data_IF_526942698286
#
_entry.id   IF_526942698286
#
_cell.length_a   1.000
_cell.length_b   1.000
_cell.length_c   1.000
_cell.angle_alpha   90.00
_cell.angle_beta   90.00
_cell.angle_gamma   90.00
#
_symmetry.space_group_name_H-M   'P 1'
#
loop_
_entity.id
_entity.type
_entity.pdbx_description
1 polymer ?
#
# COMPACT_ATOMS: atom_id res chain seq x y z
N UNK A 1 -19.52 15.37 18.03
CA UNK A 1 -19.31 14.33 18.61
C UNK A 1 -17.58 14.59 18.71
N UNK A 2 -17.06 14.76 19.85
CA UNK A 2 -15.59 15.02 20.41
C UNK A 2 -15.14 13.46 20.45
N UNK A 3 -14.09 13.21 20.06
CA UNK A 3 -13.07 11.52 19.85
C UNK A 3 -12.79 11.54 21.26
N UNK A 4 -13.34 9.87 21.21
CA UNK A 4 -12.95 9.59 22.59
C UNK A 4 -12.15 9.21 22.65
N UNK A 5 -11.51 8.98 24.10
CA UNK A 5 -9.86 9.14 24.04
C UNK A 5 -9.41 7.01 23.30
N UNK A 6 -10.32 6.24 23.54
CA UNK A 6 -10.07 5.21 22.43
C UNK A 6 -10.19 5.63 20.97
N UNK A 7 -10.82 6.60 20.90
CA UNK A 7 -10.25 6.91 18.92
C UNK A 7 -9.15 7.40 18.53
N UNK A 8 -8.83 8.32 19.87
CA UNK A 8 -7.27 9.07 19.86
C UNK A 8 -6.22 8.08 19.88
N UNK A 9 -6.56 6.63 20.79
CA UNK A 9 -5.24 6.11 21.26
C UNK A 9 -5.15 4.58 20.01
N UNK A 10 -6.31 5.03 19.08
CA UNK A 10 -6.25 4.13 17.66
C UNK A 10 -5.48 4.80 16.64
N UNK A 11 -5.61 6.05 16.58
CA UNK A 11 -4.98 7.08 15.40
C UNK A 11 -3.22 7.00 15.85
N UNK A 12 -3.28 6.89 17.24
CA UNK A 12 -1.92 6.83 17.63
C UNK A 12 -1.09 5.99 17.03
N UNK A 13 -1.79 4.36 17.19
CA UNK A 13 -1.10 3.27 17.40
C UNK A 13 -1.72 3.12 14.99
N UNK A 14 -2.15 3.63 14.45
CA UNK A 14 -2.07 3.73 13.03
C UNK A 14 -1.22 4.27 12.40
N UNK A 15 -0.78 5.89 12.72
CA UNK A 15 0.44 6.63 13.11
C UNK A 15 1.50 6.12 13.16
N UNK A 16 1.74 5.40 13.96
CA UNK A 16 3.31 4.71 14.12
C UNK A 16 3.24 3.24 13.38
N UNK A 17 2.58 2.20 13.12
CA UNK A 17 2.68 1.72 12.85
C UNK A 17 2.83 1.80 10.58
N UNK A 18 1.99 3.14 10.29
CA UNK A 18 2.48 3.86 8.66
C UNK A 18 3.63 4.01 9.16
N UNK A 19 4.17 5.01 9.95
CA UNK A 19 5.73 5.03 10.05
C UNK A 19 6.63 3.71 10.23
N UNK A 20 6.44 2.73 10.99
CA UNK A 20 7.64 1.65 11.23
C UNK A 20 7.40 1.22 9.72
N UNK A 21 6.43 0.70 9.18
CA UNK A 21 5.99 0.24 7.59
C UNK A 21 6.60 0.64 6.70
N UNK A 22 6.36 2.19 6.47
CA UNK A 22 7.37 3.28 5.43
C UNK A 22 8.54 2.98 5.63
N UNK A 23 9.38 3.08 7.16
CA UNK A 23 10.50 2.88 7.23
C UNK A 23 11.34 1.17 6.62
N UNK A 24 10.32 -0.06 6.58
CA UNK A 24 10.61 -0.87 5.80
C UNK A 24 11.03 -1.14 4.38
N UNK A 25 11.03 -0.31 3.78
CA UNK A 25 11.75 0.01 2.62
C UNK A 25 10.61 -0.76 1.32
N UNK A 26 9.39 -1.17 1.82
CA UNK A 26 8.48 -2.49 0.75
C UNK A 26 8.79 -1.82 -0.74
N UNK A 27 8.81 -0.36 -0.79
CA UNK A 27 9.12 0.33 -2.23
C UNK A 27 10.03 -0.16 -3.02
N UNK A 28 11.04 -0.14 -2.39
CA UNK A 28 12.54 -0.30 -2.77
C UNK A 28 12.50 -2.11 -2.94
N UNK A 29 12.52 -2.76 -2.58
CA UNK A 29 12.44 -4.16 -2.13
C UNK A 29 10.90 -4.41 -3.48
N UNK A 30 10.50 -3.71 -4.13
CA UNK A 30 9.20 -4.10 -4.99
C UNK A 30 10.56 -3.53 -6.15
N UNK A 31 10.66 -2.69 -6.81
CA UNK A 31 11.60 -2.27 -7.75
C UNK A 31 13.05 -3.00 -7.43
N UNK A 32 13.46 -3.65 -6.65
CA UNK A 32 14.74 -4.51 -6.50
C UNK A 32 14.06 -5.88 -7.27
N UNK A 33 12.93 -6.56 -6.65
CA UNK A 33 12.51 -7.90 -7.33
C UNK A 33 12.17 -7.54 -9.13
N UNK A 34 11.27 -6.61 -9.45
CA UNK A 34 11.42 -6.08 -11.04
C UNK A 34 12.31 -6.48 -11.53
N UNK A 35 13.57 -5.52 -11.27
CA UNK A 35 14.67 -5.76 -11.94
C UNK A 35 15.28 -7.21 -11.96
N UNK A 36 15.17 -7.91 -10.91
CA UNK A 36 15.42 -9.60 -10.83
C UNK A 36 14.84 -10.31 -11.57
N UNK A 37 13.70 -9.90 -11.87
CA UNK A 37 12.25 -10.58 -13.02
C UNK A 37 12.96 -10.10 -14.31
N UNK A 38 13.26 -9.06 -14.43
CA UNK A 38 13.56 -8.36 -16.06
C UNK A 38 14.70 -9.55 -16.26
N UNK A 39 16.31 -9.77 -15.20
CA UNK A 39 17.40 -10.54 -15.39
C UNK A 39 16.73 -11.49 -15.67
N UNK A 40 16.09 -12.37 -15.29
CA UNK A 40 15.44 -14.00 -15.26
C UNK A 40 14.71 -14.10 -16.83
N UNK A 41 14.41 -13.17 -17.43
CA UNK A 41 13.68 -13.22 -18.24
C UNK A 41 14.75 -13.99 -19.55
N UNK A 42 16.22 -14.13 -19.28
CA UNK A 42 17.11 -14.73 -19.91
C UNK A 42 18.26 -15.95 -19.71
N UNK A 43 16.78 -16.83 -18.27
CA UNK A 43 17.76 -17.71 -18.02
C UNK A 43 16.50 -18.78 -18.29
N UNK A 44 16.87 -20.29 -18.86
CA UNK A 44 16.38 -21.32 -19.27
C UNK A 44 15.87 -22.36 -18.12
N UNK A 45 15.96 -21.36 -16.88
CA UNK A 45 15.07 -22.19 -15.28
C UNK A 45 13.82 -21.05 -14.98
N UNK A 46 13.95 -20.16 -15.23
CA UNK A 46 13.40 -19.40 -15.17
C UNK A 46 12.07 -19.29 -14.25
N UNK A 47 11.25 -20.31 -14.79
CA UNK A 47 9.58 -20.26 -14.24
C UNK A 47 9.33 -20.83 -12.82
N UNK A 48 10.16 -21.26 -11.56
CA UNK A 48 10.02 -21.03 -10.80
C UNK A 48 10.46 -19.99 -9.77
N UNK A 49 11.41 -19.08 -10.50
CA UNK A 49 11.80 -18.13 -9.44
C UNK A 49 11.00 -16.99 -9.92
N UNK A 50 10.48 -17.09 -11.14
CA UNK A 50 9.40 -15.81 -11.36
C UNK A 50 8.43 -15.99 -10.51
N UNK A 51 7.67 -17.77 -10.27
CA UNK A 51 6.50 -17.55 -9.49
C UNK A 51 7.05 -17.03 -7.96
N UNK A 52 7.85 -17.18 -7.73
CA UNK A 52 8.23 -16.67 -6.33
C UNK A 52 8.21 -15.25 -6.18
N UNK A 53 9.07 -14.73 -7.23
CA UNK A 53 9.42 -13.25 -7.25
C UNK A 53 7.77 -12.52 -7.64
N UNK A 54 6.98 -13.12 -8.25
CA UNK A 54 5.14 -13.08 -8.16
C UNK A 54 4.92 -12.57 -7.18
N UNK A 55 4.74 -14.15 -6.08
CA UNK A 55 4.29 -13.97 -5.13
C UNK A 55 4.58 -12.96 -3.84
N UNK A 56 6.08 -12.48 -3.62
CA UNK A 56 6.76 -11.41 -3.06
C UNK A 56 6.08 -10.22 -3.68
N UNK A 57 6.01 -9.87 -4.90
CA UNK A 57 5.22 -8.66 -5.13
C UNK A 57 3.72 -8.14 -5.09
N UNK A 58 3.00 -9.59 -5.18
CA UNK A 58 1.54 -9.68 -4.74
C UNK A 58 1.55 -9.18 -3.19
N UNK A 59 2.49 -9.77 -2.51
CA UNK A 59 1.88 -9.43 -0.70
C UNK A 59 2.66 -8.15 -0.61
N UNK A 60 3.67 -7.78 -0.80
CA UNK A 60 4.32 -6.01 -0.81
C UNK A 60 3.38 -5.04 -1.09
N UNK A 61 2.42 -5.56 -2.60
CA UNK A 61 1.16 -4.38 -2.72
C UNK A 61 0.12 -4.71 -1.91
N UNK A 62 -0.19 -5.81 -1.63
CA UNK A 62 -1.43 -5.60 -0.52
C UNK A 62 -0.80 -4.77 1.01
N UNK A 63 0.52 -5.27 1.11
CA UNK A 63 0.41 -4.15 2.09
C UNK A 63 1.13 -2.64 2.11
N UNK A 64 1.29 -2.05 1.00
CA UNK A 64 1.58 -0.63 -0.01
C UNK A 64 -0.15 -0.57 0.38
N UNK A 65 -1.27 -1.22 -0.65
CA UNK A 65 -2.31 -0.44 -0.50
C UNK A 65 -3.27 -0.65 1.02
N UNK A 66 -2.54 -1.07 1.83
CA UNK A 66 -3.08 -1.17 3.20
C UNK A 66 -2.41 0.16 4.03
N UNK A 67 -1.46 0.80 4.01
CA UNK A 67 -0.51 1.39 4.55
C UNK A 67 -0.53 3.01 3.84
N UNK A 68 -0.97 2.89 2.51
CA UNK A 68 -0.60 3.96 1.16
C UNK A 68 -1.77 3.24 0.42
N UNK A 69 -3.03 3.49 0.71
CA UNK A 69 -4.42 3.96 -0.48
C UNK A 69 -3.87 4.84 -1.18
N UNK A 70 -4.25 4.28 -2.89
CA UNK A 70 -4.63 5.34 -3.98
C UNK A 70 -4.89 6.81 -3.53
N UNK A 71 -4.56 7.73 -3.22
CA UNK A 71 -4.69 8.96 -2.76
C UNK A 71 -6.46 9.40 -3.39
N UNK A 72 -6.80 8.29 -4.39
CA UNK A 72 -8.48 8.47 -4.87
C UNK A 72 -9.87 8.04 -3.95
N UNK A 73 -8.52 7.63 -2.75
CA UNK A 73 -9.76 7.16 -1.49
C UNK A 73 -10.03 8.25 -0.41
N UNK A 74 -9.07 9.24 -0.64
CA UNK A 74 -9.04 10.64 0.62
C UNK A 74 -9.93 11.28 0.34
N UNK A 75 -10.49 11.57 -0.65
CA UNK A 75 -11.81 12.64 -0.61
C UNK A 75 -12.42 12.43 0.53
N UNK A 76 -13.01 13.38 0.84
CA UNK A 76 -14.01 12.70 2.48
C UNK A 76 -15.52 13.25 1.73
N UNK A 77 -16.31 11.88 1.88
CA UNK A 77 -17.44 11.09 1.40
C UNK A 77 -18.46 12.60 1.57
N UNK A 78 -17.93 13.92 2.97
CA UNK A 78 -18.52 15.02 2.92
C UNK A 78 -18.55 16.11 1.31
N UNK A 79 -17.58 15.93 0.62
CA UNK A 79 -17.40 16.49 -0.63
C UNK A 79 -17.99 16.00 -1.85
N UNK A 80 -18.83 14.91 -1.98
CA UNK A 80 -19.44 14.36 -2.67
C UNK A 80 -20.96 14.21 -2.69
N UNK A 81 -21.52 15.18 -2.01
CA UNK A 81 -22.61 15.44 -1.52
C UNK A 81 -22.58 16.78 -1.37
N UNK A 82 -22.18 17.97 -2.00
CA UNK A 82 -22.63 19.34 -2.02
C UNK A 82 -22.75 19.80 -3.74
N UNK A 83 -22.69 18.84 -4.50
CA UNK A 83 -22.76 19.00 -6.24
C UNK A 83 -24.09 18.98 -6.52
N UNK A 84 -25.07 18.01 -6.33
CA UNK A 84 -26.58 17.78 -6.43
C UNK A 84 -27.58 18.90 -5.62
N UNK A 85 -27.52 19.43 -4.93
CA UNK A 85 -28.32 20.25 -3.98
C UNK A 85 -28.63 21.75 -4.67
N UNK A 86 -28.17 22.31 -5.69
CA UNK A 86 -27.95 23.87 -6.20
C UNK A 86 -28.25 23.70 -7.78
N UNK A 87 -29.56 23.66 -7.81
CA UNK A 87 -30.54 23.98 -8.95
C UNK A 87 -31.71 23.56 -8.21
#
# INVERSE_FOLDING_TARGET
MGKTRAQENRGIRQKALREQLSAQGHVQHIADNIKKIEELAHSKSASFDLNKLKVANDQRFRLLNKYLPDLKHDLPRSAERNSWDMD
#
